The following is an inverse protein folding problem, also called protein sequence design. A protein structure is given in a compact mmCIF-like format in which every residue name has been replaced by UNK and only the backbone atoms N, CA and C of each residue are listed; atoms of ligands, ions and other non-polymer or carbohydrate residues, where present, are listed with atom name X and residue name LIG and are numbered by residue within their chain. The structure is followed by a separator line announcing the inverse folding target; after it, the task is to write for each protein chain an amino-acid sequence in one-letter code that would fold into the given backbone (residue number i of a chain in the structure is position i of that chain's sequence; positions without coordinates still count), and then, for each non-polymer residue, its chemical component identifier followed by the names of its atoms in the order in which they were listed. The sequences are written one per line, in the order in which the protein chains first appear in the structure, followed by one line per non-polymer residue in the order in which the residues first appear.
data_IF_941603450591
#
_entry.id   IF_941603450591
#
_cell.length_a   1.000
_cell.length_b   1.000
_cell.length_c   1.000
_cell.angle_alpha   90.00
_cell.angle_beta   90.00
_cell.angle_gamma   90.00
#
_symmetry.space_group_name_H-M   'P 1'
#
loop_
_entity.id
_entity.type
_entity.pdbx_description
1 polymer ?
#
# COMPACT_ATOMS: atom_id res chain seq x y z
N UNK A 1 -5.06 -20.64 3.91
CA UNK A 1 -4.88 -19.27 3.17
C UNK A 1 -4.87 -18.11 4.49
N UNK A 2 -6.18 -18.34 5.03
CA UNK A 2 -6.16 -17.49 6.54
C UNK A 2 -4.90 -17.03 7.48
N UNK A 3 -3.26 -17.82 7.07
CA UNK A 3 -2.30 -17.83 8.38
C UNK A 3 -1.12 -16.82 7.37
N UNK A 4 -0.57 -16.78 6.40
CA UNK A 4 -0.09 -15.98 5.84
C UNK A 4 -0.56 -13.87 5.97
N UNK A 5 -1.67 -13.49 5.44
CA UNK A 5 -2.38 -12.55 5.90
C UNK A 5 -2.02 -11.88 7.38
N UNK A 6 -2.65 -12.39 8.71
CA UNK A 6 -2.27 -12.59 9.84
C UNK A 6 -0.72 -12.47 10.10
N UNK A 7 0.08 -13.11 9.78
CA UNK A 7 1.47 -12.78 9.52
C UNK A 7 2.39 -11.64 8.57
N UNK A 8 1.63 -11.25 7.55
CA UNK A 8 2.14 -9.74 7.11
C UNK A 8 1.84 -8.76 8.11
N UNK A 9 0.52 -9.01 8.15
CA UNK A 9 -0.04 -7.75 9.06
C UNK A 9 0.50 -7.38 10.56
N UNK A 10 1.38 -8.33 11.00
CA UNK A 10 2.08 -8.65 12.12
C UNK A 10 4.09 -8.48 12.02
N UNK A 11 4.24 -8.13 10.72
CA UNK A 11 5.66 -8.15 10.06
C UNK A 11 5.73 -6.75 10.04
N UNK A 12 4.84 -5.78 8.87
CA UNK A 12 5.29 -4.51 8.66
C UNK A 12 5.09 -4.05 9.87
N UNK A 13 5.92 -3.05 10.08
CA UNK A 13 6.29 -2.43 11.10
C UNK A 13 5.40 -0.85 10.57
N UNK A 14 4.24 -0.74 11.00
CA UNK A 14 3.76 0.97 10.51
C UNK A 14 3.90 1.68 11.81
N UNK A 15 5.36 1.49 12.47
CA UNK A 15 5.54 2.39 13.30
C UNK A 15 6.90 3.37 12.63
N UNK A 16 6.91 2.79 11.11
CA UNK A 16 7.80 3.28 10.69
C UNK A 16 7.59 4.37 9.22
N UNK A 17 6.34 5.01 9.66
CA UNK A 17 5.97 5.54 8.40
C UNK A 17 4.82 6.62 8.79
N UNK A 18 4.78 7.86 8.82
CA UNK A 18 3.64 8.42 9.59
C UNK A 18 2.93 8.51 9.49
N UNK A 19 1.70 8.52 10.95
CA UNK A 19 0.81 8.54 11.27
C UNK A 19 -0.17 9.05 10.96
N UNK A 20 0.16 10.25 10.63
CA UNK A 20 -0.44 11.72 10.30
C UNK A 20 -0.83 11.42 8.79
N UNK A 21 -0.08 11.14 7.83
CA UNK A 21 -0.82 10.96 6.41
C UNK A 21 -0.84 9.53 6.07
N UNK A 22 -0.80 8.44 6.67
CA UNK A 22 -0.83 7.29 6.22
C UNK A 22 -1.24 6.01 8.03
N UNK A 23 -2.39 5.19 7.12
CA UNK A 23 -2.72 4.70 8.02
C UNK A 23 -3.26 2.87 7.41
N UNK A 24 -2.76 1.81 8.19
CA UNK A 24 -3.58 0.80 7.83
C UNK A 24 -4.76 0.53 7.79
N UNK A 25 -5.07 -0.29 6.77
CA UNK A 25 -6.39 0.00 6.76
C UNK A 25 -7.10 -1.56 5.71
N UNK A 26 -8.08 -2.33 5.84
CA UNK A 26 -8.70 -3.25 5.33
C UNK A 26 -8.99 -3.48 3.71
N UNK A 27 -8.71 -4.22 2.92
CA UNK A 27 -9.10 -3.74 1.60
C UNK A 27 -8.78 -4.90 0.87
N UNK A 28 -9.81 -4.81 -0.50
CA UNK A 28 -9.90 -6.29 -0.82
C UNK A 28 -8.83 -6.42 -2.32
N UNK A 29 -8.86 -7.58 -2.27
CA UNK A 29 -7.65 -7.87 -3.44
C UNK A 29 -8.29 -8.89 -4.55
N UNK A 30 -8.02 -8.49 -5.02
CA UNK A 30 -8.99 -9.35 -6.58
C UNK A 30 -7.77 -10.27 -6.95
N UNK A 31 -8.47 -11.36 -7.50
CA UNK A 31 -8.05 -12.58 -7.97
C UNK A 31 -8.10 -12.43 -9.34
N UNK A 32 -6.86 -13.02 -9.92
CA UNK A 32 -6.64 -12.51 -11.95
C UNK A 32 -7.53 -11.64 -12.28
N UNK A 33 -6.79 -10.07 -12.03
CA UNK A 33 -6.70 -9.13 -12.67
C UNK A 33 -7.97 -8.59 -13.92
N UNK A 34 -9.49 -9.28 -13.40
CA UNK A 34 -10.13 -8.63 -14.49
C UNK A 34 -11.10 -10.38 -15.14
N UNK A 35 -11.03 -11.12 -14.98
CA UNK A 35 -11.26 -12.76 -15.47
C UNK A 35 -12.41 -13.37 -14.17
N UNK A 36 -11.81 -13.16 -13.24
CA UNK A 36 -12.42 -13.51 -12.01
C UNK A 36 -13.33 -12.50 -11.16
N UNK A 37 -14.41 -11.87 -11.85
CA UNK A 37 -14.60 -10.49 -10.82
C UNK A 37 -15.55 -10.98 -9.50
N UNK A 38 -15.73 -12.21 -8.88
CA UNK A 38 -16.71 -12.50 -8.01
C UNK A 38 -15.35 -13.17 -6.72
N UNK A 39 -14.08 -12.88 -6.57
CA UNK A 39 -13.57 -14.08 -5.95
C UNK A 39 -12.41 -12.71 -5.04
N UNK A 40 -12.61 -12.56 -4.32
CA UNK A 40 -11.98 -11.07 -3.71
C UNK A 40 -11.28 -11.82 -2.67
N UNK A 41 -10.11 -11.56 -2.54
CA UNK A 41 -9.64 -12.09 -0.94
C UNK A 41 -8.82 -10.76 0.15
N UNK A 42 -9.76 -10.80 1.13
CA UNK A 42 -9.18 -9.70 2.38
C UNK A 42 -7.98 -9.85 2.56
N UNK A 43 -7.57 -8.52 2.61
CA UNK A 43 -6.08 -7.72 2.60
C UNK A 43 -5.73 -6.62 3.60
N UNK A 44 -4.72 -6.19 3.82
CA UNK A 44 -3.95 -5.14 4.11
C UNK A 44 -3.32 -4.29 3.47
N UNK A 45 -3.04 -3.18 3.49
CA UNK A 45 -2.85 -2.00 3.07
C UNK A 45 -3.03 -0.81 3.41
N UNK A 46 -1.48 0.40 3.12
CA UNK A 46 -1.31 1.27 3.66
C UNK A 46 -2.23 2.14 2.79
N UNK A 47 -2.93 3.35 3.34
CA UNK A 47 -3.67 4.01 2.57
C UNK A 47 -3.06 5.74 3.24
N UNK A 48 -3.36 6.53 2.17
CA UNK A 48 -2.84 8.16 2.39
C UNK A 48 -4.35 8.27 2.81
N UNK A 49 -4.47 9.26 3.42
CA UNK A 49 -5.08 9.67 4.45
C UNK A 49 -5.57 11.25 3.80
N UNK A 50 -4.61 11.94 3.47
CA UNK A 50 -4.64 13.37 2.91
C UNK A 50 -5.09 12.99 1.15
N UNK A 51 -5.91 13.49 1.06
CA UNK A 51 -7.02 13.31 -0.23
C UNK A 51 -5.95 14.46 -1.40
N UNK A 52 -5.53 15.66 -0.85
CA UNK A 52 -4.86 16.86 -1.63
C UNK A 52 -3.41 15.90 -1.86
N UNK A 53 -2.83 14.85 -1.04
CA UNK A 53 -1.64 14.48 -1.59
C UNK A 53 -1.46 13.31 -2.11
N UNK A 54 -2.67 12.93 -2.66
CA UNK A 54 -3.05 11.04 -2.80
C UNK A 54 -2.73 11.53 -4.50
N UNK A 55 -2.65 12.13 -5.61
CA UNK A 55 -2.50 12.26 -6.95
C UNK A 55 -0.69 12.80 -6.71
N UNK A 56 -0.18 13.13 -5.91
CA UNK A 56 1.14 13.73 -6.32
C UNK A 56 2.03 12.29 -5.10
N UNK A 57 1.26 11.93 -4.44
CA UNK A 57 2.05 10.98 -4.24
C UNK A 57 2.50 9.63 -5.14
N UNK A 58 0.67 9.44 -5.45
CA UNK A 58 1.01 8.62 -6.69
C UNK A 58 1.70 8.55 -7.69
N UNK A 59 1.92 9.69 -8.29
CA UNK A 59 2.80 10.08 -9.12
C UNK A 59 4.41 10.34 -9.04
N UNK A 60 4.61 10.48 -7.92
CA UNK A 60 5.86 10.39 -6.78
C UNK A 60 6.23 8.69 -7.02
N UNK A 61 5.12 7.92 -6.62
CA UNK A 61 5.77 6.61 -6.18
C UNK A 61 6.11 5.76 -8.12
N UNK A 62 5.16 6.16 -8.88
CA UNK A 62 5.36 5.85 -10.13
C UNK A 62 6.80 6.22 -11.24
N UNK A 63 6.92 7.74 -10.79
CA UNK A 63 8.20 7.83 -11.11
C UNK A 63 9.44 7.67 -10.66
N UNK A 64 9.49 6.44 -9.48
CA UNK A 64 10.60 6.12 -8.84
C UNK A 64 11.49 5.24 -9.69
N UNK A 65 12.74 5.02 -9.69
CA UNK A 65 13.75 4.21 -10.75
C UNK A 65 13.28 2.78 -10.47
N UNK A 66 12.57 2.58 -9.56
CA UNK A 66 11.81 1.40 -9.05
C UNK A 66 10.44 1.73 -8.83
N UNK A 67 9.83 1.33 -9.72
CA UNK A 67 8.21 2.33 -9.09
C UNK A 67 7.32 1.22 -8.18
N UNK A 68 6.53 2.46 -7.18
CA UNK A 68 5.37 0.97 -6.85
C UNK A 68 4.21 2.15 -6.51
N UNK A 69 3.75 0.55 -7.39
CA UNK A 69 1.80 1.05 -7.34
C UNK A 69 1.23 0.79 -6.78
N UNK A 70 -0.12 1.71 -6.38
CA UNK A 70 -0.92 1.11 -5.50
C UNK A 70 -1.97 1.57 -6.59
N UNK A 71 -3.47 1.41 -5.81
CA UNK A 71 -4.66 1.67 -5.99
C UNK A 71 -5.26 2.63 -5.72
N UNK A 72 -6.24 3.57 -6.45
CA UNK A 72 -7.24 4.36 -5.59
C UNK A 72 -8.30 4.20 -5.81
N UNK A 73 -8.39 3.72 -4.60
CA UNK A 73 -9.92 3.52 -3.96
C UNK A 73 -10.58 5.01 -3.12
N UNK A 74 -12.31 5.27 -3.44
CA UNK A 74 -12.63 6.37 -2.79
C UNK A 74 -11.76 7.45 -2.99
N UNK A 75 -10.97 7.96 -3.98
CA UNK A 75 -10.01 8.89 -4.20
C UNK A 75 -8.67 9.10 -2.97
N UNK A 76 -8.40 7.74 -2.39
CA UNK A 76 -7.21 8.02 -1.49
C UNK A 76 -6.27 6.52 -2.24
N UNK A 77 -5.36 6.73 -2.62
CA UNK A 77 -4.01 5.76 -2.64
C UNK A 77 -4.07 4.32 -1.55
N UNK A 78 -3.83 3.64 -1.50
CA UNK A 78 -3.91 2.62 -1.30
C UNK A 78 -3.12 1.39 -1.83
N UNK A 79 -1.69 1.31 -1.22
CA UNK A 79 -0.68 0.42 -1.30
C UNK A 79 -1.05 -1.22 -0.95
N UNK A 80 -1.47 -2.25 -1.60
CA UNK A 80 -1.74 -3.65 -1.09
C UNK A 80 -0.81 -4.14 -0.58
N UNK A 81 -0.15 -4.61 0.99
CA UNK A 81 0.99 -5.29 1.26
C UNK A 81 1.24 -6.24 0.93
N UNK A 82 -0.23 -7.05 0.73
CA UNK A 82 -0.17 -8.30 0.09
C UNK A 82 0.86 -8.53 -1.52
N UNK A 83 0.64 -7.80 -2.16
CA UNK A 83 1.69 -7.54 -3.73
C UNK A 83 3.31 -7.03 -3.23
N UNK A 84 3.32 -6.56 -2.21
CA UNK A 84 4.69 -6.10 -1.25
C UNK A 84 5.58 -7.67 -1.48
N UNK A 85 6.81 -8.08 -1.89
CA UNK A 85 7.40 -9.08 -0.92
C UNK A 85 8.42 -8.01 0.44
N UNK A 86 8.44 -9.07 1.78
CA UNK A 86 9.21 -8.66 2.82
C UNK A 86 10.60 -8.20 2.60
N UNK A 87 11.46 -8.32 1.28
CA UNK A 87 12.30 -7.45 1.34
C UNK A 87 12.57 -6.39 0.44
N UNK A 88 11.10 -5.99 -0.17
CA UNK A 88 10.85 -4.90 0.24
C UNK A 88 10.25 -3.75 1.02
N UNK A 89 10.10 -4.14 2.30
CA UNK A 89 9.10 -3.29 3.19
C UNK A 89 10.17 -2.51 3.76
N UNK A 90 11.56 -2.46 3.71
CA UNK A 90 12.03 -1.31 3.88
C UNK A 90 12.30 0.03 2.66
N UNK A 91 12.30 -0.87 1.72
CA UNK A 91 12.50 -0.02 0.43
C UNK A 91 10.47 1.30 0.59
N UNK A 92 9.54 0.19 0.59
CA UNK A 92 8.05 0.80 0.87
C UNK A 92 8.45 2.11 1.64
N UNK A 93 9.12 1.58 3.13
CA UNK A 93 8.80 2.69 3.88
C UNK A 93 10.01 3.91 3.68
N UNK A 94 11.04 3.26 3.09
CA UNK A 94 11.58 4.84 2.95
C UNK A 94 11.00 5.26 1.77
N UNK A 95 10.75 4.95 0.67
CA UNK A 95 9.61 5.78 -0.28
C UNK A 95 8.94 6.53 -0.13
N UNK A 96 8.06 6.22 1.12
CA UNK A 96 6.95 7.04 2.16
C UNK A 96 7.72 8.20 2.73
N UNK A 97 8.29 7.91 3.16
CA UNK A 97 9.23 8.92 3.80
C UNK A 97 9.83 10.10 3.31
N UNK A 98 10.63 9.68 2.26
CA UNK A 98 11.13 10.17 1.19
C UNK A 98 10.39 11.16 0.37
N UNK A 99 9.00 10.95 0.74
CA UNK A 99 8.37 11.99 -0.24
C UNK A 99 8.04 13.16 0.81
N UNK A 100 8.05 13.04 1.80
CA UNK A 100 7.97 14.65 3.19
C UNK A 100 9.59 15.71 2.97
N UNK A 101 10.80 14.91 2.69
CA UNK A 101 11.42 15.31 2.78
C UNK A 101 12.42 15.69 1.14
N UNK A 102 11.41 16.04 -0.01
CA UNK A 102 11.40 16.68 -0.55
C UNK A 102 11.39 18.07 -0.77
#
# INVERSE_FOLDING_TARGET
MGSEEKKKKSKFDSREIPKEFFRLTQCKSTIGGGTFPETYIDSYGIKMTKKNLTKKLESYLLNMKLPILGKVENDNLVIDLRTIFNEYDNYLIESLNNFFNK
#
